data_IF_249258253131
#
_entry.id   IF_249258253131
#
_cell.length_a   1.000
_cell.length_b   1.000
_cell.length_c   1.000
_cell.angle_alpha   90.00
_cell.angle_beta   90.00
_cell.angle_gamma   90.00
#
_symmetry.space_group_name_H-M   'P 1'
#
loop_
_entity.id
_entity.type
_entity.pdbx_description
1 polymer ?
#
# COMPACT_ATOMS: atom_id res chain seq x y z
N UNK A 1 39.26 -38.28 76.76
CA UNK A 1 37.97 -39.19 77.41
C UNK A 1 36.93 -40.11 76.36
N UNK A 2 37.61 -40.95 75.85
CA UNK A 2 36.96 -42.31 76.65
C UNK A 2 35.94 -42.56 76.66
N UNK A 3 35.20 -43.64 75.89
CA UNK A 3 33.98 -44.23 75.90
C UNK A 3 33.04 -45.03 76.93
N UNK A 4 32.07 -45.49 76.86
CA UNK A 4 31.33 -46.33 75.70
C UNK A 4 29.50 -46.20 76.02
N UNK A 5 29.15 -47.06 74.64
CA UNK A 5 28.67 -47.91 74.49
C UNK A 5 27.70 -48.84 74.95
N UNK A 6 26.58 -49.00 74.60
CA UNK A 6 25.11 -50.09 74.85
C UNK A 6 24.81 -50.54 75.58
N UNK A 7 23.84 -51.20 75.59
CA UNK A 7 23.04 -52.55 74.72
C UNK A 7 21.33 -52.30 74.52
N UNK A 8 21.36 -52.59 73.30
CA UNK A 8 20.60 -53.56 72.62
C UNK A 8 19.17 -54.16 73.56
N UNK A 9 18.34 -53.73 72.78
CA UNK A 9 17.29 -55.34 72.53
C UNK A 9 16.05 -55.01 71.52
N UNK A 10 16.17 -56.31 70.67
CA UNK A 10 15.43 -56.19 69.43
C UNK A 10 14.15 -57.06 70.25
N UNK A 11 12.78 -57.04 69.26
CA UNK A 11 11.95 -58.45 68.80
C UNK A 11 10.84 -57.93 68.14
N UNK A 12 11.98 -58.46 66.44
CA UNK A 12 11.85 -59.28 65.94
C UNK A 12 10.29 -59.91 65.56
N UNK A 13 10.15 -59.91 64.24
CA UNK A 13 8.22 -60.95 63.88
C UNK A 13 7.63 -59.76 63.09
N UNK A 14 7.56 -60.07 61.80
CA UNK A 14 7.43 -60.44 61.06
C UNK A 14 7.49 -60.47 59.60
N UNK A 15 8.25 -61.15 58.57
CA UNK A 15 8.64 -61.09 57.06
C UNK A 15 7.15 -62.16 56.75
N UNK A 16 6.63 -61.67 55.65
CA UNK A 16 5.55 -62.02 54.84
C UNK A 16 4.47 -61.53 54.28
N UNK A 17 3.98 -60.81 52.71
CA UNK A 17 4.29 -61.54 51.53
C UNK A 17 4.77 -60.98 50.49
N UNK A 18 5.75 -60.75 49.34
CA UNK A 18 5.64 -61.30 48.52
C UNK A 18 4.58 -60.51 47.49
N UNK A 19 5.43 -59.77 46.61
CA UNK A 19 5.19 -59.44 45.17
C UNK A 19 4.29 -59.53 44.57
N UNK A 20 4.30 -58.66 43.11
CA UNK A 20 3.55 -58.46 41.98
C UNK A 20 2.28 -58.09 41.81
N UNK A 21 2.32 -56.54 41.46
CA UNK A 21 1.29 -56.86 40.03
C UNK A 21 1.58 -55.24 39.60
N UNK A 22 1.81 -54.56 38.16
CA UNK A 22 2.11 -53.80 37.42
C UNK A 22 1.86 -52.34 37.55
N UNK A 23 2.87 -51.82 37.12
CA UNK A 23 3.28 -50.72 36.58
C UNK A 23 1.95 -49.81 35.37
N UNK A 24 2.00 -48.60 35.17
CA UNK A 24 0.92 -48.15 33.92
C UNK A 24 0.49 -47.20 34.94
N UNK A 25 0.06 -45.85 34.65
CA UNK A 25 0.28 -44.67 33.62
C UNK A 25 0.44 -43.31 34.20
N UNK A 26 1.38 -42.43 33.48
CA UNK A 26 1.68 -41.54 32.93
C UNK A 26 1.65 -40.17 34.00
N UNK A 27 2.58 -39.56 33.95
CA UNK A 27 3.13 -38.45 34.32
C UNK A 27 2.13 -37.41 33.60
N UNK A 28 1.21 -36.27 34.00
CA UNK A 28 0.80 -35.02 33.70
C UNK A 28 1.81 -33.82 33.45
N UNK A 29 2.25 -33.72 32.41
CA UNK A 29 3.10 -32.90 31.59
C UNK A 29 2.50 -31.97 31.13
N UNK A 30 2.73 -30.59 31.92
CA UNK A 30 2.45 -29.32 31.58
C UNK A 30 1.10 -29.05 30.50
N UNK A 31 0.33 -28.48 30.86
CA UNK A 31 -0.99 -27.90 29.93
C UNK A 31 -0.41 -26.81 29.44
N UNK A 32 0.12 -26.97 27.98
CA UNK A 32 0.63 -25.65 27.06
C UNK A 32 -0.88 -24.50 26.90
N UNK A 33 -0.07 -23.48 27.08
CA UNK A 33 -0.70 -22.30 27.08
C UNK A 33 -0.67 -22.44 25.26
N UNK A 34 -1.59 -22.55 24.96
CA UNK A 34 -2.16 -22.49 23.03
C UNK A 34 -3.35 -20.99 23.31
N UNK A 35 -2.62 -20.25 23.20
CA UNK A 35 -3.60 -18.76 22.81
C UNK A 35 -3.71 -19.04 21.42
N UNK A 36 -4.91 -17.90 21.08
CA UNK A 36 -4.90 -17.97 19.69
C UNK A 36 -4.04 -16.87 19.24
N UNK A 37 -3.50 -17.43 18.12
CA UNK A 37 -2.72 -16.41 17.05
C UNK A 37 -3.17 -15.28 16.80
N UNK A 38 -3.08 -14.14 17.42
CA UNK A 38 -3.70 -12.98 17.09
C UNK A 38 -3.26 -12.70 15.57
N UNK A 39 -3.99 -12.92 14.39
CA UNK A 39 -2.97 -11.97 13.48
C UNK A 39 -3.24 -10.61 13.10
N UNK A 40 -1.99 -9.86 13.96
CA UNK A 40 -2.27 -8.55 13.46
C UNK A 40 -2.40 -7.92 12.26
N UNK A 41 -3.84 -7.59 12.13
CA UNK A 41 -4.16 -6.95 10.88
C UNK A 41 -2.77 -6.37 10.44
N UNK A 42 -2.13 -6.81 9.22
CA UNK A 42 -1.23 -5.83 8.47
C UNK A 42 -2.20 -4.60 8.01
N UNK A 43 -1.60 -3.58 8.66
CA UNK A 43 -2.02 -2.08 7.85
C UNK A 43 -2.12 -2.42 6.40
N UNK A 44 -2.79 -2.07 5.96
CA UNK A 44 -2.00 -1.53 4.36
C UNK A 44 -1.88 -0.54 4.05
N UNK A 45 -0.86 -0.86 3.73
CA UNK A 45 0.34 0.58 3.58
C UNK A 45 -0.76 1.56 2.69
N UNK A 46 -0.72 2.65 3.19
CA UNK A 46 -0.78 3.86 2.68
C UNK A 46 -1.43 3.79 0.78
N UNK A 47 -2.17 4.10 0.03
CA UNK A 47 -2.36 3.37 -1.29
C UNK A 47 -1.37 5.29 -2.04
N UNK A 48 0.03 4.60 -2.35
CA UNK A 48 0.75 5.65 -2.59
C UNK A 48 0.62 5.49 -4.54
N UNK A 49 0.25 6.58 -4.71
CA UNK A 49 -0.33 6.54 -6.54
C UNK A 49 1.42 5.75 -6.83
N UNK A 50 0.78 4.89 -8.36
CA UNK A 50 2.19 4.37 -8.56
C UNK A 50 1.99 5.45 -9.48
N UNK A 51 3.76 5.63 -9.95
CA UNK A 51 4.20 6.40 -11.20
C UNK A 51 4.91 5.03 -11.66
N UNK A 52 4.05 5.11 -13.13
CA UNK A 52 4.89 4.11 -14.28
C UNK A 52 5.54 4.96 -15.16
N UNK A 53 6.78 4.66 -15.60
CA UNK A 53 7.63 4.97 -16.32
C UNK A 53 7.41 5.17 -17.90
N UNK A 54 6.21 4.10 -18.55
CA UNK A 54 5.13 4.64 -19.44
C UNK A 54 4.30 3.90 -19.90
N UNK A 55 3.37 4.93 -20.38
CA UNK A 55 2.13 4.43 -20.69
C UNK A 55 1.64 3.73 -22.33
N UNK A 56 0.92 2.37 -21.73
CA UNK A 56 0.72 1.22 -22.81
C UNK A 56 -0.79 0.83 -22.85
N UNK A 57 -1.56 1.35 -22.16
CA UNK A 57 -3.00 1.15 -22.21
C UNK A 57 -3.75 2.05 -22.87
N UNK A 58 -4.26 1.51 -23.70
CA UNK A 58 -5.33 2.08 -24.88
C UNK A 58 -5.70 3.14 -24.83
N UNK A 59 -5.99 4.17 -23.43
CA UNK A 59 -6.03 5.50 -23.43
C UNK A 59 -4.91 6.70 -23.27
N UNK A 60 -3.71 5.88 -23.21
CA UNK A 60 -2.67 6.43 -23.95
C UNK A 60 -2.61 7.50 -24.90
N UNK A 61 -3.54 6.79 -25.99
CA UNK A 61 -3.38 7.36 -27.62
C UNK A 61 -4.23 8.62 -26.98
N UNK A 62 -5.49 8.83 -26.46
CA UNK A 62 -6.12 10.11 -26.08
C UNK A 62 -5.01 10.95 -25.30
N UNK A 63 -4.48 10.77 -24.82
CA UNK A 63 -3.68 11.98 -23.80
C UNK A 63 -2.65 12.22 -24.52
N UNK A 64 -1.61 11.19 -25.65
CA UNK A 64 -1.04 12.09 -26.25
C UNK A 64 -1.67 12.78 -27.46
N UNK A 65 -3.08 12.81 -27.44
CA UNK A 65 -3.53 13.64 -28.56
C UNK A 65 -4.33 14.85 -27.64
N UNK A 66 -4.66 14.48 -26.54
CA UNK A 66 -4.78 15.89 -26.15
C UNK A 66 -3.58 16.72 -25.03
N UNK A 67 -2.20 16.30 -25.59
CA UNK A 67 -1.02 16.93 -24.98
C UNK A 67 -0.69 17.66 -26.23
N UNK A 68 -0.96 17.01 -27.54
CA UNK A 68 -0.40 17.89 -28.96
C UNK A 68 -1.65 18.80 -29.28
N UNK A 69 -2.59 18.77 -28.88
CA UNK A 69 -3.43 19.76 -28.97
C UNK A 69 -3.17 20.80 -27.70
N UNK A 70 -3.09 20.87 -26.49
CA UNK A 70 -2.85 21.63 -25.32
C UNK A 70 -1.33 22.38 -25.53
N UNK A 71 -0.08 21.50 -26.47
CA UNK A 71 1.03 22.24 -27.23
C UNK A 71 0.80 22.91 -28.35
N UNK A 72 -0.24 22.40 -29.35
CA UNK A 72 -0.90 23.89 -30.19
C UNK A 72 -1.31 25.12 -29.52
N UNK A 73 -2.05 24.97 -28.13
CA UNK A 73 -2.03 26.01 -27.65
C UNK A 73 -1.42 27.21 -26.90
N UNK A 74 -0.30 26.19 -26.43
CA UNK A 74 1.32 26.66 -26.00
C UNK A 74 0.85 26.34 -24.32
N UNK A 75 0.22 25.38 -24.31
CA UNK A 75 -0.11 24.86 -22.73
C UNK A 75 -0.27 26.51 -21.55
N UNK A 76 -1.73 26.56 -22.24
CA UNK A 76 -2.18 27.63 -21.15
C UNK A 76 -2.10 27.42 -19.69
N UNK A 77 -1.39 28.55 -18.75
CA UNK A 77 -1.19 28.54 -17.61
C UNK A 77 -2.47 29.26 -16.68
N UNK A 78 -2.95 29.65 -17.21
CA UNK A 78 -4.67 30.70 -16.92
C UNK A 78 -5.76 29.56 -16.78
N UNK A 79 -6.51 28.80 -15.31
CA UNK A 79 -7.38 28.48 -15.34
C UNK A 79 -8.87 28.66 -16.31
N UNK A 80 -9.42 27.59 -17.19
CA UNK A 80 -10.46 28.14 -17.69
C UNK A 80 -10.57 26.85 -19.27
N UNK A 81 -11.86 27.82 -19.55
CA UNK A 81 -12.46 27.12 -20.98
C UNK A 81 -11.66 27.39 -22.52
N UNK A 82 -11.23 26.50 -23.17
CA UNK A 82 -10.75 26.98 -23.97
C UNK A 82 -11.43 25.95 -25.60
N UNK A 83 -11.57 26.72 -26.38
CA UNK A 83 -12.33 26.29 -27.60
C UNK A 83 -11.37 25.22 -28.54
N UNK A 84 -12.28 24.20 -28.61
CA UNK A 84 -11.87 23.10 -29.54
C UNK A 84 -12.77 22.72 -30.89
N UNK A 85 -11.89 21.71 -31.40
CA UNK A 85 -12.54 21.04 -32.42
C UNK A 85 -14.09 20.72 -32.18
N UNK A 86 -15.06 20.92 -33.65
CA UNK A 86 -15.95 20.64 -33.31
C UNK A 86 -17.36 21.27 -32.36
N UNK A 87 -16.73 22.20 -32.32
CA UNK A 87 -17.87 23.67 -30.94
C UNK A 87 -17.69 22.68 -29.58
N UNK A 88 -16.60 21.94 -29.48
CA UNK A 88 -16.19 21.49 -27.96
C UNK A 88 -15.63 22.50 -27.14
N UNK A 89 -15.39 22.37 -25.67
CA UNK A 89 -14.14 23.05 -25.19
C UNK A 89 -13.92 22.08 -24.64
N UNK A 90 -11.87 22.42 -24.00
CA UNK A 90 -11.47 22.01 -22.98
C UNK A 90 -10.71 22.49 -22.34
N UNK A 91 -10.32 22.25 -21.21
CA UNK A 91 -10.25 22.90 -19.75
C UNK A 91 -8.75 22.75 -19.37
N UNK A 92 -7.95 23.87 -19.03
CA UNK A 92 -6.75 24.12 -18.72
C UNK A 92 -7.64 24.13 -17.06
N UNK A 93 -6.68 23.37 -16.06
CA UNK A 93 -7.05 23.08 -14.78
C UNK A 93 -6.19 24.40 -13.68
N UNK A 94 -5.08 24.74 -14.78
CA UNK A 94 -3.99 25.67 -13.97
C UNK A 94 -2.69 24.75 -13.38
N UNK A 95 -2.29 25.11 -12.46
CA UNK A 95 -0.90 24.67 -11.54
C UNK A 95 -1.44 23.61 -11.09
N UNK A 96 -0.43 22.62 -11.28
CA UNK A 96 -0.70 21.27 -10.42
C UNK A 96 0.46 21.44 -9.14
N UNK A 97 -0.08 20.86 -8.25
CA UNK A 97 0.90 21.36 -7.33
C UNK A 97 1.70 19.92 -6.61
N UNK A 98 1.68 19.07 -7.22
CA UNK A 98 2.22 17.84 -6.70
C UNK A 98 2.47 17.20 -5.27
N UNK A 99 1.48 17.66 -4.55
CA UNK A 99 1.26 17.50 -2.94
C UNK A 99 1.79 16.39 -2.58
N UNK A 100 1.29 15.40 -3.03
CA UNK A 100 1.69 14.28 -2.79
C UNK A 100 2.96 13.29 -3.01
N UNK A 101 3.79 14.23 -3.64
CA UNK A 101 5.39 14.14 -4.07
C UNK A 101 5.67 13.13 -5.03
N UNK A 102 3.98 12.62 -5.90
CA UNK A 102 4.31 11.44 -6.81
C UNK A 102 5.14 11.93 -8.30
N UNK A 103 5.43 12.80 -7.81
CA UNK A 103 5.97 13.44 -10.11
C UNK A 103 7.67 14.15 -9.30
N UNK A 104 8.56 14.25 -9.94
CA UNK A 104 9.94 14.29 -9.83
C UNK A 104 9.51 16.03 -9.09
N UNK A 105 10.28 15.97 -8.19
CA UNK A 105 10.32 17.74 -7.23
C UNK A 105 10.94 18.60 -8.32
N UNK A 106 10.98 19.72 -7.61
CA UNK A 106 11.92 20.84 -8.07
C UNK A 106 11.20 21.47 -9.82
N UNK A 107 9.90 21.08 -10.14
CA UNK A 107 9.35 21.50 -11.51
C UNK A 107 8.10 22.22 -11.49
N UNK A 108 7.79 22.71 -12.17
CA UNK A 108 6.22 23.00 -12.18
C UNK A 108 5.57 22.45 -12.95
N UNK A 109 4.43 22.19 -12.85
CA UNK A 109 3.31 21.55 -13.36
C UNK A 109 2.14 21.76 -13.72
N UNK A 110 1.93 21.94 -14.77
CA UNK A 110 0.78 22.43 -15.05
C UNK A 110 -0.43 21.36 -15.60
N UNK A 111 -1.87 21.28 -15.02
CA UNK A 111 -2.82 19.86 -15.50
C UNK A 111 -3.37 20.45 -17.15
N UNK A 112 -3.88 19.50 -17.84
CA UNK A 112 -5.59 19.77 -18.76
C UNK A 112 -5.83 18.74 -18.51
N UNK A 113 -7.14 18.64 -19.34
CA UNK A 113 -8.53 17.76 -19.68
C UNK A 113 -7.84 17.12 -20.88
N UNK A 114 -8.27 15.88 -20.68
CA UNK A 114 -7.68 14.54 -22.06
C UNK A 114 -9.10 14.75 -22.83
N UNK A 115 -10.14 15.15 -22.27
CA UNK A 115 -11.71 15.00 -23.41
C UNK A 115 -11.85 16.69 -23.68
N UNK A 116 -12.31 16.80 -24.44
CA UNK A 116 -12.85 17.74 -24.92
C UNK A 116 -14.62 17.87 -25.04
N UNK A 117 -15.43 18.57 -24.27
CA UNK A 117 -16.66 18.34 -24.54
C UNK A 117 -17.87 19.56 -24.54
N UNK A 118 -18.76 20.05 -23.91
CA UNK A 118 -19.70 21.03 -23.91
C UNK A 118 -19.15 22.02 -22.92
N UNK A 119 -18.74 23.29 -23.58
CA UNK A 119 -18.16 24.38 -23.14
C UNK A 119 -19.32 24.32 -21.46
N UNK A 120 -18.42 24.50 -20.19
CA UNK A 120 -18.92 24.47 -19.23
C UNK A 120 -19.20 23.23 -18.66
N UNK A 121 -19.33 22.01 -18.68
CA UNK A 121 -20.13 20.98 -18.49
C UNK A 121 -18.93 20.30 -17.57
N UNK A 122 -19.14 19.63 -16.58
CA UNK A 122 -18.69 19.03 -15.45
C UNK A 122 -17.13 17.96 -16.34
N UNK A 123 -16.03 18.44 -15.52
CA UNK A 123 -14.88 17.48 -15.87
C UNK A 123 -14.71 16.14 -15.38
N UNK A 124 -14.03 15.52 -16.42
CA UNK A 124 -14.09 13.60 -15.90
C UNK A 124 -12.90 14.26 -15.24
N UNK A 125 -12.67 12.50 -14.90
CA UNK A 125 -11.34 12.45 -13.96
C UNK A 125 -9.84 11.99 -15.27
N UNK A 126 -9.55 12.09 -16.47
CA UNK A 126 -8.61 11.91 -17.39
C UNK A 126 -7.82 13.58 -17.20
N UNK A 127 -6.20 12.84 -17.01
CA UNK A 127 -5.66 14.30 -16.72
C UNK A 127 -4.27 14.07 -17.59
N UNK A 128 -3.93 15.25 -18.52
CA UNK A 128 -2.66 15.39 -18.69
C UNK A 128 -1.37 16.53 -17.74
N UNK A 129 -0.68 15.68 -17.03
CA UNK A 129 -0.07 17.09 -15.89
C UNK A 129 1.34 17.12 -16.69
N UNK A 130 1.79 17.97 -16.82
CA UNK A 130 2.80 18.61 -18.09
C UNK A 130 3.98 19.54 -17.07
N UNK A 131 5.29 19.14 -17.24
CA UNK A 131 6.26 20.24 -16.42
C UNK A 131 6.65 20.94 -18.37
N UNK A 132 6.01 22.04 -17.98
CA UNK A 132 6.01 22.86 -19.37
C UNK A 132 7.81 23.54 -19.51
N UNK A 133 8.79 23.53 -18.97
CA UNK A 133 10.01 23.85 -18.83
C UNK A 133 10.67 22.50 -19.89
N UNK A 134 10.15 21.30 -19.81
CA UNK A 134 10.89 20.10 -20.42
C UNK A 134 10.10 19.05 -21.56
N UNK A 135 8.55 19.97 -21.31
CA UNK A 135 7.81 19.03 -22.15
C UNK A 135 7.24 17.86 -21.74
N UNK A 136 7.82 17.46 -20.41
CA UNK A 136 7.80 16.10 -19.78
C UNK A 136 6.17 16.08 -19.76
N UNK A 137 5.45 14.98 -19.69
CA UNK A 137 4.00 14.52 -19.21
C UNK A 137 3.62 13.36 -18.83
N UNK A 138 2.89 13.57 -18.05
CA UNK A 138 2.14 12.09 -17.65
C UNK A 138 0.73 12.37 -17.21
N UNK A 139 0.34 11.02 -18.16
CA UNK A 139 -1.30 11.12 -17.52
C UNK A 139 -1.91 10.44 -16.67
N UNK A 140 -2.73 10.76 -15.85
CA UNK A 140 -3.55 10.56 -15.22
C UNK A 140 -5.55 9.99 -15.43
N UNK A 141 -5.35 8.55 -15.79
CA UNK A 141 -6.73 8.23 -16.06
C UNK A 141 -7.99 8.86 -14.42
N UNK A 142 -7.43 8.73 -13.58
CA UNK A 142 -7.94 8.76 -12.20
C UNK A 142 -7.87 9.53 -11.29
N UNK A 143 -8.02 10.66 -11.79
CA UNK A 143 -7.91 11.86 -10.95
C UNK A 143 -6.60 11.90 -10.16
N UNK A 144 -5.65 11.75 -10.52
CA UNK A 144 -3.83 11.69 -9.92
C UNK A 144 -4.04 10.62 -9.20
N UNK A 145 -4.98 9.40 -8.95
CA UNK A 145 -4.48 8.54 -8.30
C UNK A 145 -3.47 7.76 -8.79
N UNK A 146 -3.23 7.83 -9.82
CA UNK A 146 -1.68 6.77 -10.61
C UNK A 146 -1.27 8.15 -12.08
N UNK A 147 -0.06 7.96 -12.55
CA UNK A 147 0.40 8.48 -13.39
C UNK A 147 1.36 8.01 -14.07
N UNK A 148 1.38 7.80 -15.66
CA UNK A 148 1.67 7.28 -16.76
C UNK A 148 2.34 7.86 -17.65
N UNK A 149 4.08 7.90 -17.70
CA UNK A 149 4.43 8.67 -18.57
C UNK A 149 4.64 8.74 -20.23
N UNK A 150 4.11 9.77 -20.76
CA UNK A 150 3.81 9.55 -22.04
C UNK A 150 4.82 9.56 -23.11
#
# INVERSE_FOLDING_TARGET
>A
MTAPATPLRATRARVRRILSALALITAMVSTGLVGPSVVSPKLTEPAHAAVYDSCTMTRCTDARTARSGWSGKGFPTTRGWYSWSGGLCNFAGGRFYNYEGQLPTNATYYEYDVYPRTCGASRDAYRIVVNRSTGATWFSPDHYANFYQL
#
